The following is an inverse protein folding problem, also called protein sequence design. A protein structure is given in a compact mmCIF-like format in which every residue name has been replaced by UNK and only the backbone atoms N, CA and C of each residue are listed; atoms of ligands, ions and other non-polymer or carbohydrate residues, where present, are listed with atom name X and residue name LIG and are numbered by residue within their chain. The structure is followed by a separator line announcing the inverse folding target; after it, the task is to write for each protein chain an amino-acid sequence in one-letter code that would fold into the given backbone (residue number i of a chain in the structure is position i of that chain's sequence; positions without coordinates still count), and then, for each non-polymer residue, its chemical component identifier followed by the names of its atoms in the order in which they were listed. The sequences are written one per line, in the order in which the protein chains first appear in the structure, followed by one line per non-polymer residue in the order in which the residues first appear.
data_IF_085000725466
#
_entry.id   IF_085000725466
#
_cell.length_a   1.000
_cell.length_b   1.000
_cell.length_c   1.000
_cell.angle_alpha   90.00
_cell.angle_beta   90.00
_cell.angle_gamma   90.00
#
_symmetry.space_group_name_H-M   'P 1'
#
loop_
_entity.id
_entity.type
_entity.pdbx_description
1 polymer ?
#
# COMPACT_ATOMS: atom_id res chain seq x y z
N UNK A 1 -37.85 13.12 -29.29
CA UNK A 1 -36.44 13.61 -29.30
C UNK A 1 -35.90 12.68 -28.74
N UNK A 2 -34.90 12.07 -29.68
CA UNK A 2 -33.66 11.13 -29.42
C UNK A 2 -32.41 11.60 -28.61
N UNK A 3 -32.52 11.63 -27.54
CA UNK A 3 -31.55 12.08 -26.61
C UNK A 3 -30.27 10.48 -27.14
N UNK A 4 -29.53 11.00 -27.47
CA UNK A 4 -28.32 10.53 -27.98
C UNK A 4 -27.33 9.94 -27.20
N UNK A 5 -27.41 9.26 -26.76
CA UNK A 5 -26.21 8.91 -25.41
C UNK A 5 -24.72 8.90 -26.48
N UNK A 6 -24.08 10.21 -25.71
CA UNK A 6 -22.48 9.98 -26.15
C UNK A 6 -21.67 9.08 -25.51
N UNK A 7 -21.30 7.71 -26.01
CA UNK A 7 -20.26 6.97 -25.56
C UNK A 7 -19.01 7.36 -25.96
N UNK A 8 -18.21 8.25 -24.86
CA UNK A 8 -17.04 8.77 -25.25
C UNK A 8 -16.32 7.58 -25.42
N UNK A 9 -15.92 6.75 -26.46
CA UNK A 9 -14.84 5.87 -26.78
C UNK A 9 -13.39 6.26 -26.18
N UNK A 10 -13.05 5.74 -24.83
CA UNK A 10 -11.91 6.02 -24.68
C UNK A 10 -11.17 5.40 -25.85
N UNK A 11 -10.58 5.55 -26.60
CA UNK A 11 -9.07 5.37 -27.51
C UNK A 11 -8.14 5.00 -27.06
N UNK A 12 -7.67 3.54 -26.58
CA UNK A 12 -6.81 3.47 -25.58
C UNK A 12 -5.50 3.36 -26.92
N UNK A 13 -5.12 4.26 -26.38
CA UNK A 13 -3.76 4.92 -27.66
C UNK A 13 -2.18 3.70 -26.75
N UNK A 14 -1.64 2.82 -27.80
CA UNK A 14 -0.60 2.61 -27.14
C UNK A 14 0.61 3.74 -27.43
N UNK A 15 1.55 3.66 -26.22
CA UNK A 15 2.65 4.50 -26.51
C UNK A 15 3.33 4.16 -28.02
N UNK A 16 4.05 5.19 -28.24
CA UNK A 16 5.07 4.94 -29.07
C UNK A 16 6.70 4.16 -28.85
N UNK A 17 7.35 3.57 -29.15
CA UNK A 17 8.29 3.10 -28.92
C UNK A 17 9.39 4.07 -28.26
N UNK A 18 9.42 5.44 -28.66
CA UNK A 18 10.32 6.50 -27.96
C UNK A 18 9.69 7.38 -26.74
N UNK A 19 8.64 7.01 -26.70
CA UNK A 19 7.72 6.90 -25.79
C UNK A 19 8.21 6.32 -24.16
N UNK A 20 7.86 4.91 -24.78
CA UNK A 20 8.15 4.56 -24.02
C UNK A 20 9.94 4.29 -23.20
N UNK A 21 10.62 4.34 -24.16
CA UNK A 21 12.32 4.90 -24.00
C UNK A 21 12.40 6.16 -22.84
N UNK A 22 11.79 6.75 -23.30
CA UNK A 22 11.77 8.27 -22.63
C UNK A 22 11.05 7.73 -21.11
N UNK A 23 9.89 7.51 -20.84
CA UNK A 23 9.23 7.02 -20.10
C UNK A 23 10.21 6.13 -18.83
N UNK A 24 10.73 5.37 -19.67
CA UNK A 24 11.43 4.62 -18.63
C UNK A 24 13.19 4.81 -18.51
N UNK A 25 13.94 5.60 -19.10
CA UNK A 25 15.05 6.49 -18.93
C UNK A 25 14.39 7.42 -17.77
N UNK A 26 13.45 7.96 -17.38
CA UNK A 26 12.72 8.84 -16.55
C UNK A 26 12.89 8.02 -15.36
N UNK A 27 11.66 6.95 -15.28
CA UNK A 27 11.26 6.23 -13.94
C UNK A 27 12.84 5.52 -13.45
N UNK A 28 13.50 5.22 -14.22
CA UNK A 28 14.63 4.09 -13.72
C UNK A 28 15.61 4.57 -12.62
N UNK A 29 15.69 6.02 -12.58
CA UNK A 29 16.78 6.49 -11.25
C UNK A 29 15.81 6.81 -10.18
N UNK A 30 14.61 7.01 -10.23
CA UNK A 30 13.26 6.76 -9.24
C UNK A 30 13.76 5.56 -8.69
N UNK A 31 12.99 4.76 -9.44
CA UNK A 31 12.90 3.14 -8.94
C UNK A 31 14.58 2.73 -7.84
N UNK A 32 15.64 3.30 -8.80
CA UNK A 32 17.02 2.75 -8.12
C UNK A 32 16.82 3.47 -6.84
N UNK A 33 16.76 4.99 -6.65
CA UNK A 33 16.83 5.53 -5.39
C UNK A 33 15.30 5.03 -4.56
N UNK A 34 14.44 5.01 -4.86
CA UNK A 34 13.15 4.32 -3.73
C UNK A 34 13.77 3.14 -3.55
N UNK A 35 14.19 2.02 -4.29
CA UNK A 35 14.66 0.82 -4.17
C UNK A 35 15.66 0.81 -3.13
N UNK A 36 16.68 1.94 -2.84
CA UNK A 36 17.69 1.91 -1.99
C UNK A 36 17.28 2.82 -0.67
N UNK A 37 16.40 2.83 -0.45
CA UNK A 37 15.61 4.19 0.43
C UNK A 37 14.84 2.79 1.12
N UNK A 38 14.14 1.92 0.34
CA UNK A 38 13.30 0.96 1.57
C UNK A 38 14.27 -0.03 1.73
N UNK A 39 15.68 -0.37 1.12
CA UNK A 39 16.94 -1.65 1.55
C UNK A 39 17.02 -0.68 2.63
N UNK A 40 17.35 0.34 2.79
CA UNK A 40 17.69 0.83 4.08
C UNK A 40 17.11 1.25 5.36
N UNK A 41 15.48 1.46 5.18
CA UNK A 41 14.43 1.24 5.98
C UNK A 41 14.25 -0.10 6.31
N UNK A 42 14.35 -0.95 5.46
CA UNK A 42 14.02 -2.57 5.96
C UNK A 42 15.33 -2.89 7.10
N UNK A 43 16.31 -2.32 6.69
CA UNK A 43 17.72 -2.83 7.38
C UNK A 43 17.57 -2.09 8.96
N UNK A 44 16.68 -1.16 9.00
CA UNK A 44 16.65 -0.01 9.99
C UNK A 44 16.17 -0.27 10.74
N UNK A 45 14.82 -1.02 10.69
CA UNK A 45 13.40 -1.21 11.33
C UNK A 45 13.91 -2.15 12.66
N UNK A 46 13.27 -1.31 13.68
CA UNK A 46 13.79 -1.51 14.92
C UNK A 46 13.06 -3.19 15.33
N UNK A 47 13.99 -3.79 15.80
CA UNK A 47 13.20 -5.21 17.06
C UNK A 47 12.16 -4.96 17.39
N UNK A 48 10.67 -5.81 16.72
CA UNK A 48 9.16 -5.58 17.51
C UNK A 48 9.50 -5.78 18.54
N UNK A 49 10.01 -6.32 19.48
CA UNK A 49 10.32 -6.77 21.09
C UNK A 49 10.53 -5.93 21.72
N UNK A 50 11.33 -4.85 21.53
CA UNK A 50 11.62 -3.49 21.84
C UNK A 50 10.84 -1.83 21.57
N UNK A 51 9.73 -2.61 20.49
CA UNK A 51 8.70 -1.64 20.03
C UNK A 51 7.33 -1.29 21.19
N UNK A 52 7.54 0.46 21.30
CA UNK A 52 6.66 0.54 22.26
C UNK A 52 5.91 2.23 22.12
N UNK A 53 5.00 2.04 21.64
CA UNK A 53 4.05 3.42 21.47
C UNK A 53 4.56 4.45 21.92
N UNK A 54 5.40 5.55 21.05
CA UNK A 54 6.72 6.59 21.20
C UNK A 54 5.78 7.53 20.09
N UNK A 55 5.50 9.36 20.69
CA UNK A 55 5.34 10.42 19.63
C UNK A 55 6.05 10.70 18.75
N UNK A 56 5.63 11.36 17.43
CA UNK A 56 6.98 12.12 16.82
C UNK A 56 7.48 12.76 17.46
N UNK A 57 8.64 13.61 17.31
CA UNK A 57 8.72 15.05 17.24
C UNK A 57 8.23 15.80 16.60
N UNK A 58 7.71 16.73 17.49
CA UNK A 58 6.73 17.95 16.39
C UNK A 58 7.45 18.53 15.29
N UNK A 59 8.94 18.73 15.37
CA UNK A 59 9.35 19.21 13.89
C UNK A 59 9.96 17.99 12.98
N UNK A 60 9.52 16.85 13.28
CA UNK A 60 10.24 16.08 12.41
C UNK A 60 9.45 15.55 11.38
N UNK A 61 8.08 15.81 11.39
CA UNK A 61 6.72 15.27 10.87
C UNK A 61 6.21 16.65 9.79
N UNK A 62 6.39 16.61 8.97
CA UNK A 62 6.22 17.86 7.71
C UNK A 62 4.58 17.32 7.66
N UNK A 63 3.85 18.38 7.91
CA UNK A 63 2.03 18.17 7.80
C UNK A 63 1.69 17.29 6.56
N UNK A 64 0.71 16.05 6.29
CA UNK A 64 0.46 15.81 4.81
C UNK A 64 -0.36 16.77 3.79
N UNK A 65 0.09 16.75 2.50
CA UNK A 65 -0.32 17.67 2.00
C UNK A 65 -0.91 16.98 0.37
N UNK A 66 -1.91 17.43 -0.44
CA UNK A 66 -1.79 16.52 -1.43
C UNK A 66 -0.68 16.46 -2.38
N UNK A 67 0.58 17.34 -2.14
CA UNK A 67 1.74 16.83 -2.60
C UNK A 67 2.91 16.85 -2.08
N UNK A 68 2.43 15.83 -0.94
CA UNK A 68 3.53 15.22 -0.33
C UNK A 68 2.65 14.24 0.54
N UNK A 69 1.81 13.18 0.50
CA UNK A 69 1.13 12.03 1.31
C UNK A 69 1.95 11.34 1.81
N UNK A 70 1.73 10.63 3.12
CA UNK A 70 2.41 9.77 3.82
C UNK A 70 2.04 8.43 3.23
N UNK A 71 2.72 7.94 2.58
CA UNK A 71 2.59 6.28 2.38
C UNK A 71 2.88 5.30 3.10
N UNK A 72 2.51 4.35 3.15
CA UNK A 72 2.52 3.16 4.19
C UNK A 72 3.00 1.89 3.01
N UNK A 73 3.74 0.89 3.64
CA UNK A 73 4.21 -0.67 3.40
C UNK A 73 3.95 -1.71 4.46
N UNK A 74 3.51 -2.58 4.33
CA UNK A 74 3.47 -3.92 4.77
C UNK A 74 4.84 -4.04 4.55
N UNK A 75 5.49 -4.43 6.04
CA UNK A 75 7.19 -5.08 6.39
C UNK A 75 7.27 -6.07 5.74
N UNK A 76 6.32 -7.06 5.17
CA UNK A 76 6.55 -8.53 4.97
C UNK A 76 6.99 -8.41 3.05
N UNK A 77 5.82 -7.47 2.87
CA UNK A 77 5.88 -6.35 1.08
C UNK A 77 7.57 -6.10 1.02
N UNK A 78 7.73 -5.15 2.23
CA UNK A 78 8.89 -4.38 2.16
C UNK A 78 10.47 -5.30 1.96
N UNK A 79 10.08 -6.66 2.81
CA UNK A 79 11.02 -7.46 2.61
C UNK A 79 11.42 -8.36 0.99
N UNK A 80 10.05 -8.52 0.41
CA UNK A 80 9.96 -9.12 -0.92
C UNK A 80 10.53 -8.33 -1.75
N UNK A 81 10.33 -6.61 -1.69
CA UNK A 81 10.71 -5.50 -2.40
C UNK A 81 12.02 -5.77 -2.15
N UNK A 82 12.87 -5.33 -1.65
CA UNK A 82 14.52 -5.86 -0.99
C UNK A 82 15.41 -6.97 -0.83
N UNK A 83 14.68 -7.90 -1.42
CA UNK A 83 15.45 -9.19 -0.76
C UNK A 83 14.94 -10.11 -2.10
N UNK A 84 15.73 -10.27 -3.23
CA UNK A 84 15.35 -11.29 -4.08
C UNK A 84 15.69 -12.80 -3.95
N UNK A 85 15.93 -13.20 -2.81
CA UNK A 85 16.14 -14.48 -2.07
C UNK A 85 14.62 -14.99 -1.53
N UNK A 86 13.73 -14.46 -1.74
CA UNK A 86 12.20 -14.22 -0.96
C UNK A 86 11.41 -14.68 -2.10
N UNK A 87 11.03 -15.74 -2.13
CA UNK A 87 9.82 -16.63 -3.25
C UNK A 87 8.25 -15.46 -3.01
N UNK A 88 8.06 -14.90 -3.94
CA UNK A 88 7.34 -14.17 -4.47
C UNK A 88 5.65 -14.48 -4.90
N UNK A 89 5.68 -16.03 -5.08
CA UNK A 89 4.69 -16.90 -5.22
C UNK A 89 3.71 -17.74 -4.46
N UNK A 90 3.82 -16.93 -2.77
CA UNK A 90 2.72 -17.07 -1.67
C UNK A 90 1.70 -16.58 -2.04
N UNK A 91 0.55 -17.11 -2.39
CA UNK A 91 -0.68 -16.58 -2.45
C UNK A 91 -1.15 -15.70 -0.86
N UNK A 92 -0.81 -16.18 -0.09
CA UNK A 92 -1.13 -15.46 1.57
C UNK A 92 -0.98 -14.10 1.24
N UNK A 93 -0.03 -13.74 0.47
CA UNK A 93 0.10 -11.84 0.62
C UNK A 93 -1.11 -11.34 0.04
N UNK A 94 -1.27 -11.79 -1.18
CA UNK A 94 -3.05 -11.11 -1.72
C UNK A 94 -3.51 -10.32 -0.89
N UNK A 95 -4.19 -11.23 0.20
CA UNK A 95 -4.95 -11.30 1.18
C UNK A 95 -4.80 -10.08 2.20
N UNK A 96 -3.52 -9.75 1.96
CA UNK A 96 -3.08 -8.47 3.23
C UNK A 96 -2.46 -6.84 1.99
N UNK A 97 -3.12 -7.59 1.00
CA UNK A 97 -2.71 -6.33 -0.38
C UNK A 97 -2.67 -4.79 0.14
N UNK A 98 -4.16 -4.57 0.66
CA UNK A 98 -4.39 -3.62 1.35
C UNK A 98 -3.63 -2.63 2.37
N UNK A 99 -2.55 -3.74 3.59
CA UNK A 99 -1.77 -2.78 3.89
C UNK A 99 -0.97 -2.36 3.36
N UNK A 100 -0.63 -1.95 2.02
CA UNK A 100 0.29 -1.53 1.23
C UNK A 100 -0.30 -0.56 0.42
N UNK A 101 0.19 0.96 0.00
CA UNK A 101 0.11 2.00 -0.84
C UNK A 101 0.30 1.44 -1.99
N UNK A 102 -0.39 1.46 -3.00
CA UNK A 102 -0.43 1.13 -4.56
C UNK A 102 1.04 1.92 -5.24
N UNK A 103 0.99 3.27 -4.83
CA UNK A 103 2.51 3.82 -5.34
C UNK A 103 3.64 3.01 -4.75
N UNK A 104 3.58 2.64 -3.49
CA UNK A 104 4.45 1.71 -2.86
C UNK A 104 5.10 0.59 -3.78
N UNK A 105 4.12 -0.02 -4.33
CA UNK A 105 4.00 -1.23 -5.06
C UNK A 105 4.75 -1.00 -6.76
N UNK A 106 4.39 0.14 -7.32
CA UNK A 106 4.66 0.36 -8.33
C UNK A 106 6.26 0.32 -8.64
N UNK A 107 6.57 0.46 -7.47
CA UNK A 107 8.11 0.88 -7.50
C UNK A 107 8.90 -1.14 -7.91
N UNK A 108 7.88 -1.52 -7.82
CA UNK A 108 8.86 -3.36 -7.58
C UNK A 108 7.85 -3.98 -9.40
N UNK A 109 6.49 -3.29 -9.03
CA UNK A 109 5.91 -3.86 -10.36
C UNK A 109 6.26 -3.26 -11.58
N UNK A 110 6.67 -1.84 -11.84
CA UNK A 110 7.23 -1.54 -13.00
C UNK A 110 7.94 -2.27 -13.82
N UNK A 111 9.34 -2.21 -13.01
CA UNK A 111 10.71 -2.81 -13.72
C UNK A 111 10.50 -4.39 -14.23
N UNK A 112 9.20 -4.88 -13.75
CA UNK A 112 8.84 -6.82 -13.83
C UNK A 112 8.18 -6.47 -15.34
N UNK A 113 7.10 -5.37 -15.31
CA UNK A 113 6.31 -5.28 -16.56
C UNK A 113 6.84 -4.83 -17.28
N UNK A 114 8.29 -3.82 -17.42
CA UNK A 114 8.70 -3.43 -18.46
C UNK A 114 10.36 -4.97 -19.13
N UNK A 115 10.41 -5.46 -18.05
CA UNK A 115 11.19 -6.89 -18.32
C UNK A 115 10.24 -7.94 -18.55
N UNK A 116 8.84 -8.01 -18.85
CA UNK A 116 8.28 -8.86 -19.27
C UNK A 116 7.27 -8.60 -20.71
N UNK A 117 8.21 -7.41 -20.95
CA UNK A 117 7.40 -6.65 -22.32
C UNK A 117 5.80 -6.68 -21.91
N UNK A 118 5.29 -6.25 -21.50
CA UNK A 118 3.69 -6.03 -20.90
C UNK A 118 3.45 -5.33 -22.06
N UNK A 119 2.11 -5.01 -22.91
CA UNK A 119 1.65 -3.96 -24.03
C UNK A 119 0.97 -3.20 -22.70
N UNK A 120 1.39 -2.11 -21.92
CA UNK A 120 1.03 -0.69 -21.27
C UNK A 120 0.28 0.06 -22.85
N UNK A 121 -0.60 0.88 -22.23
CA UNK A 121 -1.08 1.78 -22.75
C UNK A 121 -0.42 3.16 -22.09
N UNK A 122 -0.70 3.75 -23.14
CA UNK A 122 -0.16 5.36 -22.92
C UNK A 122 -0.59 6.25 -21.44
N UNK A 123 -1.64 5.52 -21.14
CA UNK A 123 -2.38 6.02 -19.96
C UNK A 123 -1.97 5.49 -18.53
N UNK A 124 -1.47 4.02 -18.52
CA UNK A 124 -0.72 3.20 -18.01
C UNK A 124 0.79 3.89 -17.48
N UNK A 125 1.21 4.15 -18.63
CA UNK A 125 2.77 4.22 -18.62
C UNK A 125 2.74 5.88 -17.46
N UNK A 126 2.05 6.59 -17.98
CA UNK A 126 2.32 7.83 -17.45
C UNK A 126 1.52 7.98 -16.12
N UNK A 127 0.70 7.18 -15.38
CA UNK A 127 -0.04 7.06 -14.51
C UNK A 127 0.87 6.38 -13.23
N UNK A 128 2.05 5.26 -13.92
CA UNK A 128 2.74 4.20 -13.42
C UNK A 128 4.13 5.40 -12.64
N UNK A 129 4.33 6.53 -13.70
CA UNK A 129 5.86 7.46 -13.69
C UNK A 129 4.83 8.29 -12.85
N UNK A 130 4.07 8.99 -12.81
CA UNK A 130 3.40 9.91 -11.98
C UNK A 130 3.35 9.58 -10.33
N UNK A 131 2.70 8.17 -10.03
CA UNK A 131 3.26 7.69 -8.76
C UNK A 131 4.25 7.24 -8.35
N UNK A 132 5.30 6.72 -9.17
CA UNK A 132 6.74 6.94 -8.81
C UNK A 132 7.64 7.97 -8.73
N UNK A 133 6.95 9.29 -9.23
CA UNK A 133 7.31 10.92 -9.06
C UNK A 133 6.88 11.23 -7.73
N UNK A 134 5.99 11.36 -7.38
CA UNK A 134 4.98 11.64 -6.05
C UNK A 134 5.81 10.97 -5.10
N UNK A 135 6.20 9.47 -4.91
CA UNK A 135 7.00 8.69 -3.85
C UNK A 135 8.11 9.28 -4.01
N UNK A 136 8.85 9.73 -5.07
CA UNK A 136 9.79 10.58 -4.84
C UNK A 136 9.76 11.77 -3.81
N UNK A 137 9.49 12.62 -3.88
CA UNK A 137 8.42 13.25 -3.16
C UNK A 137 8.23 13.39 -1.70
N UNK A 138 7.69 12.22 -1.57
CA UNK A 138 7.31 11.81 0.01
C UNK A 138 8.72 12.24 0.99
N UNK A 139 7.99 12.51 2.33
CA UNK A 139 8.92 12.94 3.39
C UNK A 139 8.95 12.04 4.27
N UNK A 140 7.80 11.01 4.48
CA UNK A 140 7.89 9.93 5.35
C UNK A 140 7.36 8.78 4.22
N UNK A 141 7.52 7.90 5.09
CA UNK A 141 6.98 5.95 4.84
C UNK A 141 6.62 5.54 6.15
N UNK A 142 5.32 5.00 6.06
CA UNK A 142 4.62 4.00 7.44
C UNK A 142 5.27 2.42 7.01
N UNK A 143 5.65 2.12 7.66
CA UNK A 143 5.87 0.79 7.78
C UNK A 143 5.44 0.17 8.82
N UNK A 144 4.46 -0.68 8.32
CA UNK A 144 3.41 -1.67 9.30
C UNK A 144 4.07 -2.80 9.34
N UNK A 145 4.27 -3.53 10.55
CA UNK A 145 4.46 -4.87 10.61
C UNK A 145 3.92 -5.23 12.59
N UNK A 146 3.58 -6.58 12.13
CA UNK A 146 2.92 -7.23 12.91
C UNK A 146 2.85 -8.93 12.48
N UNK A 147 2.12 -9.40 13.75
CA UNK A 147 1.23 -10.91 13.32
C UNK A 147 -0.28 -10.72 12.54
N UNK A 148 -0.58 -11.53 11.53
CA UNK A 148 -1.87 -11.75 10.96
C UNK A 148 -2.38 -12.79 11.22
N UNK A 149 -3.82 -13.10 11.41
CA UNK A 149 -4.33 -13.70 11.20
C UNK A 149 -5.61 -13.51 10.63
N UNK A 150 -5.54 -14.71 9.57
CA UNK A 150 -6.85 -14.47 8.22
C UNK A 150 -8.09 -15.03 8.90
N UNK A 151 -9.10 -14.41 8.23
CA UNK A 151 -10.19 -15.02 8.83
C UNK A 151 -10.30 -16.18 7.95
N UNK A 152 -11.60 -17.23 8.62
CA UNK A 152 -11.79 -18.50 8.20
C UNK A 152 -13.47 -18.66 8.39
N UNK A 153 -13.80 -18.16 7.12
CA UNK A 153 -14.90 -18.82 6.60
C UNK A 153 -15.56 -19.75 6.72
N UNK A 154 -16.44 -20.12 7.88
CA UNK A 154 -16.66 -21.52 8.42
C UNK A 154 -17.70 -22.02 7.25
N UNK A 155 -19.29 -20.99 7.15
CA UNK A 155 -20.01 -21.65 6.50
C UNK A 155 -21.05 -19.67 5.81
N UNK A 156 -21.80 -20.11 5.25
CA UNK A 156 -22.25 -18.49 4.76
C UNK A 156 -22.65 -17.65 5.67
N UNK A 157 -22.93 -18.61 6.62
CA UNK A 157 -23.31 -17.02 8.17
C UNK A 157 -22.51 -17.36 9.22
N UNK A 158 -21.16 -18.25 9.22
CA UNK A 158 -20.50 -17.42 9.96
C UNK A 158 -18.56 -17.79 9.76
N UNK A 159 -18.02 -16.99 10.62
CA UNK A 159 -16.78 -17.24 10.30
C UNK A 159 -15.95 -16.80 11.81
N UNK A 160 -14.25 -17.76 11.95
CA UNK A 160 -13.55 -16.62 12.93
C UNK A 160 -12.61 -15.80 12.52
N UNK A 161 -12.74 -14.47 12.82
CA UNK A 161 -12.40 -13.46 13.01
C UNK A 161 -11.03 -13.48 12.66
N UNK A 162 -10.36 -12.34 11.86
CA UNK A 162 -9.27 -11.91 11.45
C UNK A 162 -8.64 -11.16 12.51
N UNK A 163 -7.42 -10.68 12.42
CA UNK A 163 -6.32 -10.26 13.88
C UNK A 163 -5.27 -9.50 12.97
N UNK A 164 -4.91 -8.07 12.96
CA UNK A 164 -3.61 -7.47 12.98
C UNK A 164 -3.01 -7.30 14.15
N UNK A 165 -1.95 -7.89 15.34
CA UNK A 165 -1.52 -6.92 16.25
C UNK A 165 -0.08 -6.71 15.84
N UNK A 166 0.53 -5.12 16.07
CA UNK A 166 1.87 -4.84 15.79
C UNK A 166 1.82 -3.23 16.06
N UNK A 167 2.58 -3.05 14.94
CA UNK A 167 2.88 -1.70 15.09
C UNK A 167 2.95 -1.41 13.50
N UNK A 168 3.25 0.44 13.48
CA UNK A 168 2.93 1.24 12.71
C UNK A 168 3.98 2.31 12.73
N UNK A 169 5.59 2.22 12.39
CA UNK A 169 6.90 2.68 12.31
C UNK A 169 6.81 3.68 11.04
N UNK A 170 6.61 4.77 11.68
CA UNK A 170 6.89 6.16 10.72
C UNK A 170 8.65 6.66 10.21
N UNK A 171 8.91 6.48 9.23
CA UNK A 171 10.64 6.40 8.99
C UNK A 171 10.19 8.44 8.13
N UNK A 172 11.21 8.65 8.29
CA UNK A 172 12.59 9.48 7.46
C UNK A 172 12.42 9.45 6.51
N UNK A 173 11.53 9.04 5.46
CA UNK A 173 11.72 8.72 3.59
C UNK A 173 12.99 8.86 3.26
N UNK A 174 13.72 9.89 3.25
CA UNK A 174 15.27 10.32 3.40
C UNK A 174 16.50 9.82 3.59
N UNK A 175 16.30 9.75 4.69
CA UNK A 175 17.11 9.50 5.87
C UNK A 175 17.53 7.94 6.18
N UNK A 176 16.33 7.18 5.95
CA UNK A 176 15.42 5.92 6.08
C UNK A 176 15.78 5.54 8.18
N UNK A 177 15.41 6.30 8.82
CA UNK A 177 15.74 6.37 10.20
C UNK A 177 13.91 6.45 11.07
N UNK A 178 13.92 5.59 11.84
CA UNK A 178 12.94 5.61 12.24
C UNK A 178 12.14 6.50 12.98
N UNK A 179 11.33 7.33 13.24
CA UNK A 179 11.20 8.88 13.68
C UNK A 179 10.00 8.41 14.85
N UNK A 180 9.02 7.68 15.08
CA UNK A 180 8.11 7.12 16.22
C UNK A 180 7.05 6.20 15.43
N UNK A 181 6.67 5.76 16.47
CA UNK A 181 5.39 4.36 16.27
C UNK A 181 4.26 4.53 17.17
N UNK A 182 3.08 3.81 16.42
CA UNK A 182 2.06 3.71 16.71
C UNK A 182 1.73 2.29 16.94
N UNK A 183 0.70 1.81 17.99
CA UNK A 183 1.06 0.48 18.49
C UNK A 183 -0.67 0.05 17.30
N UNK A 184 -0.89 -0.87 16.90
CA UNK A 184 -2.29 -1.49 16.46
C UNK A 184 -2.59 -2.51 16.83
N UNK A 185 -3.80 -2.98 16.69
CA UNK A 185 -4.99 -4.13 17.35
C UNK A 185 -5.81 -3.94 16.24
N UNK A 186 -6.35 -4.58 15.43
CA UNK A 186 -7.15 -4.69 14.30
C UNK A 186 -7.73 -6.08 14.53
N UNK A 187 -9.16 -6.23 14.74
CA UNK A 187 -10.26 -7.30 14.69
C UNK A 187 -11.07 -6.77 13.40
N UNK A 188 -12.02 -7.73 13.09
CA UNK A 188 -12.98 -8.11 11.98
C UNK A 188 -14.54 -7.32 13.46
N UNK A 189 -15.11 -7.04 12.82
CA UNK A 189 -16.24 -6.52 13.35
C UNK A 189 -17.17 -8.28 13.85
N UNK A 190 -18.02 -7.82 14.84
CA UNK A 190 -18.35 -9.32 15.67
C UNK A 190 -19.51 -9.72 14.57
N UNK A 191 -20.19 -8.84 13.78
CA UNK A 191 -21.05 -9.35 12.45
C UNK A 191 -20.54 -8.42 11.73
N UNK A 192 -20.57 -9.15 10.76
CA UNK A 192 -20.14 -8.68 9.05
C UNK A 192 -21.49 -8.40 8.53
N UNK A 193 -22.34 -7.70 7.75
CA UNK A 193 -23.27 -7.45 7.10
C UNK A 193 -23.62 -7.83 5.79
N UNK A 194 -23.66 -8.89 5.06
CA UNK A 194 -23.46 -9.96 4.43
C UNK A 194 -24.84 -9.70 3.20
N UNK A 195 -25.20 -9.09 1.94
CA UNK A 195 -26.10 -8.87 1.52
C UNK A 195 -25.59 -9.52 -0.14
N UNK A 196 -26.48 -10.95 -0.46
CA UNK A 196 -26.41 -11.57 -1.89
C UNK A 196 -26.96 -10.84 -2.71
N UNK A 197 -26.50 -10.13 -3.51
CA UNK A 197 -26.81 -9.44 -4.36
C UNK A 197 -26.41 -10.73 -5.65
N UNK A 198 -26.98 -10.61 -6.53
CA UNK A 198 -27.10 -11.77 -7.64
C UNK A 198 -26.07 -12.31 -8.31
N UNK A 199 -25.83 -12.62 -9.58
CA UNK A 199 -25.03 -13.20 -10.14
C UNK A 199 -23.78 -13.01 -10.04
N UNK A 200 -22.99 -11.35 -9.80
CA UNK A 200 -22.07 -10.79 -9.80
C UNK A 200 -21.64 -10.57 -8.28
N UNK A 201 -22.76 -10.63 -7.46
CA UNK A 201 -22.32 -10.43 -6.00
C UNK A 201 -21.31 -10.87 -5.38
N UNK A 202 -20.85 -9.77 -4.67
CA UNK A 202 -19.47 -10.40 -3.64
C UNK A 202 -19.64 -11.69 -2.91
N UNK A 203 -18.73 -12.47 -2.44
CA UNK A 203 -18.83 -13.68 -1.69
C UNK A 203 -19.14 -13.30 -0.11
N UNK A 204 -19.37 -14.07 1.01
CA UNK A 204 -19.32 -14.07 2.04
C UNK A 204 -17.94 -13.64 2.62
N UNK A 205 -17.09 -14.29 2.47
CA UNK A 205 -15.36 -14.73 2.61
C UNK A 205 -15.02 -12.64 1.76
N UNK A 206 -15.86 -12.39 0.51
CA UNK A 206 -14.63 -10.98 0.23
C UNK A 206 -15.81 -10.19 1.40
N UNK A 207 -17.02 -10.09 1.55
CA UNK A 207 -17.30 -8.96 2.76
C UNK A 207 -16.37 -9.30 4.26
N UNK A 208 -16.38 -10.41 4.52
CA UNK A 208 -15.51 -10.64 5.60
C UNK A 208 -14.11 -9.94 5.19
N UNK A 209 -13.02 -9.93 4.50
CA UNK A 209 -11.98 -9.27 4.35
C UNK A 209 -12.49 -7.63 3.97
N UNK A 210 -13.06 -7.60 3.31
CA UNK A 210 -13.64 -5.83 3.48
C UNK A 210 -13.59 -5.52 4.93
N UNK A 211 -14.58 -5.76 5.63
CA UNK A 211 -14.91 -5.43 6.80
C UNK A 211 -13.10 -5.17 7.71
N UNK A 212 -12.45 -6.32 7.73
CA UNK A 212 -11.01 -6.67 8.27
C UNK A 212 -10.64 -4.99 7.65
N UNK A 213 -10.18 -4.73 6.29
CA UNK A 213 -9.49 -3.88 5.58
C UNK A 213 -10.13 -2.49 6.22
N UNK A 214 -11.58 -2.55 5.86
CA UNK A 214 -11.97 -1.07 6.62
C UNK A 214 -11.88 -0.66 7.99
N UNK A 215 -11.63 -1.62 9.23
CA UNK A 215 -11.41 -1.54 10.45
C UNK A 215 -9.53 -1.28 10.56
N UNK A 216 -9.24 -2.28 9.54
CA UNK A 216 -7.49 -2.01 9.79
C UNK A 216 -7.34 -0.29 9.50
N UNK A 217 -8.02 0.03 8.03
CA UNK A 217 -7.63 1.61 7.65
C UNK A 217 -8.11 2.68 9.02
N UNK A 218 -9.60 2.51 10.07
CA UNK A 218 -9.73 3.25 10.88
C UNK A 218 -9.04 3.16 11.50
N UNK A 219 -8.08 1.71 11.98
CA UNK A 219 -7.38 2.07 13.41
C UNK A 219 -5.95 2.34 13.11
N UNK A 220 -5.47 2.38 11.95
CA UNK A 220 -4.16 2.56 11.39
C UNK A 220 -4.38 4.23 11.56
N UNK A 221 -5.41 5.00 10.90
CA UNK A 221 -5.79 5.99 11.08
C UNK A 221 -5.46 6.68 12.70
N UNK A 222 -6.85 6.43 13.44
CA UNK A 222 -6.58 6.48 14.77
C UNK A 222 -4.91 6.34 15.45
N UNK A 223 -4.49 5.41 15.39
CA UNK A 223 -3.05 5.08 15.81
C UNK A 223 -1.87 6.20 15.43
N UNK A 224 -2.35 6.06 14.07
CA UNK A 224 -1.13 7.30 13.71
C UNK A 224 -1.75 8.90 14.55
N UNK A 225 -2.46 9.35 14.58
CA UNK A 225 -3.31 10.54 14.88
C UNK A 225 -3.03 10.51 16.26
N UNK A 226 -2.75 9.65 17.19
CA UNK A 226 -2.35 9.37 18.64
C UNK A 226 -0.70 9.94 18.98
N UNK A 227 -0.01 9.48 18.00
CA UNK A 227 1.50 10.13 17.83
C UNK A 227 1.90 11.41 16.83
N UNK A 228 1.06 11.49 16.06
CA UNK A 228 1.36 13.37 15.60
C UNK A 228 0.07 13.08 14.93
N UNK A 229 -0.83 14.66 14.95
CA UNK A 229 -2.02 15.06 13.87
C UNK A 229 -1.62 15.33 12.92
N UNK A 230 -0.28 15.72 12.48
CA UNK A 230 -0.17 15.37 10.87
C UNK A 230 -0.05 14.44 10.04
N UNK A 231 0.09 13.74 10.75
CA UNK A 231 -0.06 12.20 10.04
C UNK A 231 -1.08 12.01 9.49
N UNK A 232 -1.63 11.90 8.18
CA UNK A 232 -2.80 11.52 6.98
C UNK A 232 -2.03 10.54 6.48
N UNK A 233 -2.17 8.94 6.20
CA UNK A 233 -2.08 8.33 5.95
C UNK A 233 -3.16 8.08 4.19
N UNK A 234 -2.08 8.07 3.29
CA UNK A 234 -3.04 7.91 2.25
C UNK A 234 -3.54 6.35 1.99
N UNK A 235 -4.86 6.41 2.58
CA UNK A 235 -5.75 5.37 2.28
C UNK A 235 -6.69 4.94 1.56
#
# INVERSE_FOLDING_TARGET
MLLGSCVTCIVLVQPTEEEEKQATAERKPLIDTATKRLTSIRTSFPDMKSLREAKCPDDAITASSSDAPHYFVDYDSLERFTNPAVNTEAEAWKQWEFLSSSAVRDIKTTPQLEKANVDLTSFEVDEMTSRIKEIDKAKTLIVVRGKKVVPEVKDDNSFSGGEFVGFAVVFDWINAKPLCQAQLNVENSDTVEFRKRGIAGSTFKEAVMEDLEENYKKDLKAALARISSKIQPAL
#
